data_IF_057657396376
#
_entry.id   IF_057657396376
#
_cell.length_a   1.000
_cell.length_b   1.000
_cell.length_c   1.000
_cell.angle_alpha   90.00
_cell.angle_beta   90.00
_cell.angle_gamma   90.00
#
_symmetry.space_group_name_H-M   'P 1'
#
loop_
_entity.id
_entity.type
_entity.pdbx_description
1 polymer ?
#
# COMPACT_ATOMS: atom_id res chain seq x y z
N UNK A 1 -21.05 -21.82 0.65
CA UNK A 1 -20.73 -20.86 2.19
C UNK A 1 -22.17 -20.53 2.38
N UNK A 2 -22.93 -20.40 3.20
CA UNK A 2 -24.31 -19.24 3.22
C UNK A 2 -23.77 -17.88 3.33
N UNK A 3 -23.59 -16.64 2.16
CA UNK A 3 -23.50 -15.69 2.02
C UNK A 3 -23.77 -14.69 3.35
N UNK A 4 -24.67 -15.21 4.15
CA UNK A 4 -24.79 -14.41 5.63
C UNK A 4 -23.78 -15.15 6.64
N UNK A 5 -23.35 -15.93 6.54
CA UNK A 5 -21.99 -16.30 7.25
C UNK A 5 -20.78 -15.77 6.77
N UNK A 6 -20.40 -15.74 5.55
CA UNK A 6 -19.37 -15.19 4.81
C UNK A 6 -19.38 -13.76 5.33
N UNK A 7 -20.57 -13.18 5.25
CA UNK A 7 -20.57 -10.84 5.80
C UNK A 7 -20.56 -11.45 7.13
N UNK A 8 -20.90 -11.91 8.44
CA UNK A 8 -20.85 -11.98 9.54
C UNK A 8 -19.65 -11.91 9.70
N UNK A 9 -18.67 -13.25 9.60
CA UNK A 9 -17.69 -14.07 9.68
C UNK A 9 -16.27 -12.53 9.04
N UNK A 10 -16.57 -11.89 8.08
CA UNK A 10 -15.42 -10.70 7.58
C UNK A 10 -15.96 -9.52 8.29
N UNK A 11 -17.24 -9.41 8.60
CA UNK A 11 -17.36 -8.15 9.57
C UNK A 11 -16.51 -8.46 11.19
N UNK A 12 -16.77 -9.74 11.68
CA UNK A 12 -16.29 -9.72 12.92
C UNK A 12 -14.58 -9.81 12.96
N UNK A 13 -13.91 -9.81 11.68
CA UNK A 13 -12.50 -10.03 11.80
C UNK A 13 -12.20 -8.62 11.23
N UNK A 14 -12.74 -7.73 10.89
CA UNK A 14 -11.99 -6.01 10.30
C UNK A 14 -13.15 -5.19 11.39
N UNK A 15 -13.73 -5.50 12.51
CA UNK A 15 -14.50 -4.25 13.36
C UNK A 15 -13.83 -4.40 14.59
N UNK A 16 -12.74 -3.84 14.70
CA UNK A 16 -12.44 -3.59 16.02
C UNK A 16 -12.77 -2.50 16.96
N UNK A 17 -13.92 -3.34 17.99
CA UNK A 17 -14.51 -2.02 18.70
C UNK A 17 -13.61 -1.32 19.36
N UNK A 18 -12.36 -1.02 19.34
CA UNK A 18 -11.77 -0.04 20.25
C UNK A 18 -11.72 1.14 18.86
N UNK A 19 -12.92 1.48 18.22
CA UNK A 19 -12.37 2.77 17.54
C UNK A 19 -12.21 4.45 18.46
N UNK A 20 -11.04 4.92 18.42
CA UNK A 20 -10.82 6.74 18.46
C UNK A 20 -12.26 7.03 19.00
N UNK A 21 -13.06 7.14 19.74
CA UNK A 21 -13.80 8.57 19.95
C UNK A 21 -14.10 9.82 19.51
N UNK A 22 -12.75 10.01 18.56
CA UNK A 22 -12.84 10.93 18.01
C UNK A 22 -13.21 11.14 16.47
N UNK A 23 -13.25 9.45 15.49
CA UNK A 23 -13.97 9.15 14.27
C UNK A 23 -15.00 9.59 14.19
N UNK A 24 -15.71 10.25 12.61
CA UNK A 24 -17.26 9.91 12.61
C UNK A 24 -17.14 8.38 11.81
N UNK A 25 -18.77 8.04 12.33
CA UNK A 25 -18.83 6.93 11.90
C UNK A 25 -18.74 6.47 10.42
N UNK A 26 -19.25 7.62 9.62
CA UNK A 26 -18.57 7.04 8.26
C UNK A 26 -17.88 6.80 7.57
N UNK A 27 -16.27 7.53 8.30
CA UNK A 27 -15.20 7.35 8.26
C UNK A 27 -14.61 5.94 8.42
N UNK A 28 -15.12 5.21 9.84
CA UNK A 28 -14.78 4.09 10.00
C UNK A 28 -15.49 2.78 9.31
N UNK A 29 -16.87 3.01 8.97
CA UNK A 29 -17.23 2.57 7.98
C UNK A 29 -16.69 2.51 6.66
N UNK A 30 -15.91 3.26 6.08
CA UNK A 30 -15.25 3.51 4.86
C UNK A 30 -13.43 2.88 5.27
N UNK A 31 -13.57 3.19 5.87
CA UNK A 31 -12.06 2.38 6.22
C UNK A 31 -11.72 0.94 6.72
N UNK A 32 -12.95 0.40 7.26
CA UNK A 32 -13.25 -0.94 7.10
C UNK A 32 -13.30 -1.12 6.06
N UNK A 33 -14.64 -1.14 4.80
CA UNK A 33 -14.84 -1.69 4.23
C UNK A 33 -13.53 -1.36 3.23
N UNK A 34 -12.83 -0.28 3.25
CA UNK A 34 -11.51 -0.54 2.48
C UNK A 34 -10.54 -1.06 2.50
N UNK A 35 -10.42 -1.59 3.50
CA UNK A 35 -9.74 -2.88 3.93
C UNK A 35 -9.83 -4.12 3.44
N UNK A 36 -11.32 -4.46 3.76
CA UNK A 36 -12.05 -5.72 3.84
C UNK A 36 -11.19 -5.57 1.63
N UNK A 37 -11.72 -4.88 1.10
CA UNK A 37 -11.27 -4.74 -0.19
C UNK A 37 -9.93 -5.14 -0.60
N UNK A 38 -9.23 -4.38 0.10
CA UNK A 38 -7.65 -4.06 -0.11
C UNK A 38 -7.34 -5.79 -0.30
N UNK A 39 -7.68 -6.43 1.26
CA UNK A 39 -7.71 -7.67 1.79
C UNK A 39 -7.53 -9.06 0.43
N UNK A 40 -9.00 -8.56 -0.05
CA UNK A 40 -9.27 -9.54 -0.75
C UNK A 40 -9.37 -9.27 -1.65
N UNK A 41 -8.97 -8.35 -2.20
CA UNK A 41 -8.59 -7.99 -3.88
C UNK A 41 -7.00 -8.29 -4.07
N UNK A 42 -6.40 -7.90 -3.42
CA UNK A 42 -4.49 -7.82 -3.55
C UNK A 42 -3.95 -8.35 -2.56
N UNK A 43 -4.05 -7.70 -1.14
CA UNK A 43 -3.15 -8.45 0.00
C UNK A 43 -3.04 -10.17 0.14
N UNK A 44 -4.39 -10.42 0.22
CA UNK A 44 -4.42 -11.86 0.26
C UNK A 44 -4.05 -13.16 -0.50
N UNK A 45 -4.47 -12.84 -2.05
CA UNK A 45 -4.30 -13.15 -3.38
C UNK A 45 -2.90 -13.31 -3.55
N UNK A 46 -1.84 -11.75 -3.11
CA UNK A 46 -0.27 -11.97 -3.31
C UNK A 46 0.37 -12.05 -1.75
N UNK A 47 -0.29 -12.54 -1.56
CA UNK A 47 0.75 -13.61 0.39
C UNK A 47 0.93 -15.00 0.20
N UNK A 48 -0.74 -15.15 -0.74
CA UNK A 48 -0.77 -16.70 -1.10
C UNK A 48 0.02 -16.85 -2.05
N UNK A 49 0.15 -16.25 -3.04
CA UNK A 49 1.05 -15.89 -4.57
C UNK A 49 3.03 -16.30 -3.71
N UNK A 50 2.99 -15.34 -2.91
CA UNK A 50 4.19 -15.38 -2.68
C UNK A 50 4.52 -16.53 -1.64
N UNK A 51 3.65 -17.40 -0.91
CA UNK A 51 3.99 -18.58 -0.25
C UNK A 51 4.33 -19.38 -1.42
N UNK A 52 3.75 -19.51 -2.35
CA UNK A 52 3.84 -20.78 -3.57
C UNK A 52 5.37 -20.43 -4.08
N UNK A 53 5.34 -19.04 -4.52
CA UNK A 53 6.81 -18.81 -5.48
C UNK A 53 7.91 -19.21 -4.05
N UNK A 54 8.08 -18.51 -2.97
CA UNK A 54 8.85 -18.73 -2.24
C UNK A 54 8.84 -20.66 -2.06
N UNK A 55 7.71 -21.12 -1.67
CA UNK A 55 8.55 -22.79 -1.45
C UNK A 55 9.15 -23.56 -2.43
N UNK A 56 9.06 -22.75 -3.65
CA UNK A 56 10.06 -23.59 -5.19
C UNK A 56 11.37 -22.59 -5.45
N UNK A 57 11.03 -21.29 -4.75
CA UNK A 57 12.21 -19.75 -5.07
C UNK A 57 12.62 -19.66 -3.67
N UNK A 58 14.34 -19.91 -3.41
CA UNK A 58 14.53 -19.09 -1.97
C UNK A 58 14.67 -18.07 -2.31
N UNK A 59 15.13 -17.43 -3.24
CA UNK A 59 15.34 -16.10 -3.63
C UNK A 59 13.97 -15.27 -4.50
N UNK A 60 13.28 -15.41 -2.85
CA UNK A 60 12.10 -14.75 -3.24
C UNK A 60 12.01 -13.55 -2.71
N UNK A 61 11.39 -12.16 -2.90
CA UNK A 61 11.70 -10.96 -2.31
C UNK A 61 10.03 -10.20 -2.29
N UNK A 62 9.66 -10.04 -0.78
CA UNK A 62 8.67 -9.32 -0.66
C UNK A 62 8.56 -7.73 -0.07
N UNK A 63 7.91 -6.86 -0.33
CA UNK A 63 7.57 -5.22 -0.27
C UNK A 63 6.65 -5.13 0.51
N UNK A 64 6.54 -3.87 1.76
CA UNK A 64 5.12 -3.35 1.79
C UNK A 64 5.60 -1.94 1.59
N UNK A 65 4.47 -1.22 0.82
CA UNK A 65 4.74 0.17 0.49
C UNK A 65 4.40 0.86 1.64
N UNK A 66 4.73 1.78 2.24
CA UNK A 66 3.99 2.63 3.69
C UNK A 66 4.11 4.14 3.08
N UNK A 67 4.94 4.89 2.62
CA UNK A 67 5.15 6.10 2.01
C UNK A 67 4.16 6.50 1.72
N UNK A 68 3.64 7.97 2.19
CA UNK A 68 2.92 8.42 1.97
C UNK A 68 3.29 10.30 1.13
N UNK A 69 3.06 10.05 -0.13
CA UNK A 69 4.06 11.57 -0.59
C UNK A 69 3.44 12.86 0.39
N UNK A 70 4.61 13.99 0.67
CA UNK A 70 4.06 14.68 1.02
C UNK A 70 3.49 15.73 0.43
N UNK A 71 3.12 16.09 -0.73
CA UNK A 71 2.73 16.91 -1.70
C UNK A 71 1.79 16.10 -2.52
N UNK A 72 1.49 15.04 -2.09
CA UNK A 72 0.90 13.91 -3.01
C UNK A 72 -0.76 14.40 -2.95
N UNK A 73 -1.48 13.62 -4.22
CA UNK A 73 -2.82 13.85 -4.31
C UNK A 73 -3.56 13.72 -3.22
N UNK A 74 -2.92 12.94 -2.19
CA UNK A 74 -3.64 12.26 -1.08
C UNK A 74 -3.31 12.33 0.29
N UNK A 75 -2.25 13.65 0.26
CA UNK A 75 -1.72 14.26 1.56
C UNK A 75 -2.74 14.48 2.66
N UNK A 76 -4.41 14.74 2.27
CA UNK A 76 -5.03 15.46 3.10
C UNK A 76 -6.06 14.51 3.37
N UNK A 77 -5.73 13.48 2.71
CA UNK A 77 -6.67 11.94 3.01
C UNK A 77 -6.23 11.67 4.92
N UNK A 78 -7.76 11.60 5.92
CA UNK A 78 -6.98 11.39 6.86
C UNK A 78 -6.78 9.89 7.23
N UNK A 79 -6.54 9.25 6.33
CA UNK A 79 -6.15 7.78 6.38
C UNK A 79 -4.59 7.37 6.28
N UNK A 80 -3.92 7.30 7.26
CA UNK A 80 -2.57 6.50 7.70
C UNK A 80 -1.80 5.60 6.76
N UNK A 81 -2.78 5.53 5.73
CA UNK A 81 -1.93 4.06 4.77
C UNK A 81 -1.77 5.05 3.19
N UNK A 82 -0.59 3.77 2.76
CA UNK A 82 -0.63 4.45 1.13
C UNK A 82 -1.46 4.00 0.28
N UNK A 83 -1.56 4.41 -0.63
CA UNK A 83 -2.58 3.94 -1.77
C UNK A 83 -2.02 3.39 -2.83
N UNK A 84 -2.90 2.43 -3.56
CA UNK A 84 -2.24 1.75 -4.39
C UNK A 84 -1.52 2.57 -6.09
N UNK A 85 -0.71 2.30 -6.31
CA UNK A 85 0.46 3.36 -7.58
C UNK A 85 1.03 4.51 -6.91
N UNK A 86 1.10 4.68 -5.50
CA UNK A 86 2.02 5.72 -5.12
C UNK A 86 3.52 4.88 -4.83
N UNK A 87 4.02 4.27 -4.85
CA UNK A 87 4.96 3.75 -4.82
C UNK A 87 6.06 3.75 -6.27
N UNK A 88 4.91 4.05 -7.78
CA UNK A 88 5.69 3.67 -8.90
C UNK A 88 6.26 5.12 -9.18
N UNK A 89 6.37 6.24 -8.52
CA UNK A 89 7.07 7.31 -8.67
C UNK A 89 8.31 7.18 -7.89
N UNK A 90 8.19 6.85 -7.15
CA UNK A 90 9.88 6.10 -6.41
C UNK A 90 10.65 4.70 -7.37
N UNK A 91 9.52 4.12 -7.64
CA UNK A 91 10.10 3.44 -8.73
C UNK A 91 10.70 3.71 -10.06
N UNK A 92 10.48 4.49 -10.57
CA UNK A 92 10.56 5.23 -11.83
C UNK A 92 11.69 6.87 -11.32
N UNK A 93 12.34 6.31 -10.52
CA UNK A 93 12.80 7.84 -9.90
C UNK A 93 12.79 9.56 -9.91
N UNK A 94 11.23 9.36 -10.36
CA UNK A 94 10.58 10.58 -10.29
C UNK A 94 10.73 11.72 -9.54
N UNK A 95 10.96 11.67 -8.46
CA UNK A 95 11.69 12.57 -7.03
C UNK A 95 13.11 13.31 -7.87
N UNK A 96 13.97 12.37 -8.41
CA UNK A 96 15.06 12.76 -8.40
C UNK A 96 15.42 13.66 -10.00
N UNK A 97 14.56 12.91 -10.68
CA UNK A 97 14.62 13.93 -12.65
C UNK A 97 13.86 15.26 -12.30
N UNK A 98 12.59 14.89 -11.78
CA UNK A 98 11.94 16.13 -11.25
C UNK A 98 10.59 15.88 -11.63
N UNK A 99 9.07 16.33 -12.33
CA UNK A 99 7.73 16.24 -12.75
C UNK A 99 7.67 16.44 -14.16
N UNK A 100 8.85 15.63 -15.03
CA UNK A 100 8.13 15.03 -16.40
C UNK A 100 7.17 14.54 -16.45
N UNK A 101 6.53 13.79 -15.33
CA UNK A 101 5.57 12.89 -15.78
C UNK A 101 4.21 13.15 -14.81
N UNK A 102 3.19 12.70 -15.06
CA UNK A 102 1.43 13.14 -14.50
C UNK A 102 1.76 12.95 -13.16
N UNK A 103 3.02 12.93 -12.31
CA UNK A 103 2.91 12.72 -11.04
C UNK A 103 3.31 14.06 -10.44
N UNK A 104 3.03 13.95 -8.94
CA UNK A 104 3.31 15.05 -7.98
C UNK A 104 4.12 16.06 -8.34
N UNK A 105 3.68 16.93 -8.25
CA UNK A 105 4.85 18.50 -9.11
C UNK A 105 5.69 18.59 -7.99
N UNK A 106 5.57 18.12 -6.89
CA UNK A 106 7.10 18.59 -5.50
C UNK A 106 7.18 17.14 -5.02
N UNK A 107 8.36 17.38 -4.57
CA UNK A 107 8.95 16.31 -3.72
C UNK A 107 9.95 16.70 -2.90
N UNK A 108 10.30 16.42 -1.31
CA UNK A 108 11.07 16.73 -0.39
C UNK A 108 12.47 15.92 -0.57
N UNK A 109 13.59 16.34 0.15
CA UNK A 109 14.88 15.86 0.12
C UNK A 109 14.75 14.09 0.58
N UNK A 110 13.74 13.76 1.72
CA UNK A 110 13.76 12.95 1.96
C UNK A 110 13.00 11.47 1.14
N UNK A 111 12.11 12.10 0.33
CA UNK A 111 11.97 11.55 -0.84
C UNK A 111 12.54 11.09 -2.31
N UNK A 112 13.54 11.60 -2.35
CA UNK A 112 14.64 11.73 -3.34
C UNK A 112 15.21 10.67 -2.52
N UNK A 113 15.90 10.60 -1.35
CA UNK A 113 16.77 9.77 -0.96
C UNK A 113 16.01 8.15 -0.86
N UNK A 114 14.62 8.29 -0.73
CA UNK A 114 13.88 7.18 -0.61
C UNK A 114 13.92 6.61 -2.28
N UNK A 115 13.80 7.13 -3.23
CA UNK A 115 13.48 6.94 -4.25
C UNK A 115 14.92 6.46 -4.74
N UNK A 116 15.76 6.71 -4.29
CA UNK A 116 17.27 6.56 -5.03
C UNK A 116 17.49 4.95 -4.02
N UNK A 117 16.77 4.86 -2.59
CA UNK A 117 17.45 3.88 -2.42
C UNK A 117 16.00 2.58 -3.12
N UNK A 118 15.02 3.00 -3.23
CA UNK A 118 14.06 2.38 -3.78
C UNK A 118 14.60 1.50 -5.34
N UNK A 119 15.00 2.46 -6.03
CA UNK A 119 15.63 2.16 -7.26
C UNK A 119 17.21 1.40 -7.34
N UNK A 120 17.45 1.43 -6.43
CA UNK A 120 18.93 0.54 -6.04
C UNK A 120 18.47 -0.81 -5.58
N UNK A 121 17.19 -0.81 -4.70
CA UNK A 121 16.41 -2.35 -4.30
C UNK A 121 16.51 -3.18 -5.89
N UNK A 122 15.77 -2.33 -6.93
CA UNK A 122 15.23 -3.01 -8.22
C UNK A 122 16.01 -3.38 -9.23
N UNK A 123 17.16 -2.53 -9.15
CA UNK A 123 18.40 -2.64 -10.37
C UNK A 123 19.15 -3.77 -9.47
N UNK A 124 19.48 -3.64 -8.19
CA UNK A 124 20.41 -4.92 -8.06
C UNK A 124 19.25 -5.96 -8.29
N UNK A 125 18.06 -6.19 -8.15
CA UNK A 125 17.63 -7.57 -8.16
C UNK A 125 17.21 -7.78 -9.83
N UNK A 126 17.06 -6.74 -10.51
CA UNK A 126 17.37 -6.66 -11.74
C UNK A 126 18.79 -7.80 -12.47
N UNK A 127 19.74 -7.21 -11.53
CA UNK A 127 21.30 -7.12 -12.13
C UNK A 127 21.67 -8.59 -11.92
N UNK A 128 21.44 -9.24 -10.46
CA UNK A 128 21.56 -10.60 -9.60
C UNK A 128 20.53 -11.69 -9.93
#
# INVERSE_FOLDING_TARGET
MKPDLALAETLREYTDWRHSLSKNMAEVCRDVLLDILSDARVAAPLVQMADYHSAVNPKSYFYVFTHRSMFGDYSDAKREKSINGEELPYVFGVPVDGSRFHFHQAYNMTEKLFSEAVMTFWTNFAHT
#
